data_IF_850412540215
#
_entry.id   IF_850412540215
#
_cell.length_a   1.000
_cell.length_b   1.000
_cell.length_c   1.000
_cell.angle_alpha   90.00
_cell.angle_beta   90.00
_cell.angle_gamma   90.00
#
_symmetry.space_group_name_H-M   'P 1'
#
loop_
_entity.id
_entity.type
_entity.pdbx_description
1 polymer ?
#
# COMPACT_ATOMS: atom_id res chain seq x y z
N UNK A 1 44.39 1.52 -54.05
CA UNK A 1 43.78 0.64 -52.47
C UNK A 1 43.71 1.82 -51.59
N UNK A 2 44.20 2.80 -51.07
CA UNK A 2 44.32 3.77 -49.85
C UNK A 2 42.93 4.20 -49.90
N UNK A 3 41.68 4.46 -51.18
CA UNK A 3 39.82 4.55 -50.82
C UNK A 3 38.94 3.79 -50.25
N UNK A 4 39.32 2.37 -49.98
CA UNK A 4 38.68 1.32 -49.14
C UNK A 4 38.94 1.76 -48.09
N UNK A 5 40.46 1.91 -47.59
CA UNK A 5 40.91 1.79 -46.22
C UNK A 5 40.18 2.86 -45.23
N UNK A 6 40.22 4.63 -45.77
CA UNK A 6 39.77 5.17 -45.41
C UNK A 6 38.31 5.73 -45.53
N UNK A 7 37.61 4.91 -46.06
CA UNK A 7 36.01 4.81 -46.09
C UNK A 7 35.85 3.48 -45.02
N UNK A 8 36.82 2.79 -44.31
CA UNK A 8 35.97 1.46 -44.00
C UNK A 8 36.41 2.46 -42.48
N UNK A 9 37.54 3.23 -42.15
CA UNK A 9 37.94 3.83 -40.86
C UNK A 9 36.84 4.50 -40.62
N UNK A 10 36.28 5.42 -41.35
CA UNK A 10 35.40 6.39 -40.98
C UNK A 10 34.02 5.99 -40.91
N UNK A 11 33.54 4.52 -41.46
CA UNK A 11 32.15 4.04 -40.64
C UNK A 11 32.37 3.75 -39.58
N UNK A 12 33.24 3.14 -38.96
CA UNK A 12 34.11 2.86 -37.75
C UNK A 12 33.96 3.98 -36.61
N UNK A 13 33.73 5.20 -37.20
CA UNK A 13 34.17 6.69 -36.42
C UNK A 13 32.43 6.96 -36.11
N UNK A 14 31.85 7.00 -36.85
CA UNK A 14 30.58 7.30 -37.20
C UNK A 14 29.69 6.23 -36.56
N UNK A 15 30.05 5.07 -36.16
CA UNK A 15 29.58 4.21 -35.17
C UNK A 15 29.69 4.01 -33.61
N UNK A 16 30.93 4.66 -33.82
CA UNK A 16 31.57 4.87 -32.20
C UNK A 16 30.60 6.29 -31.84
N UNK A 17 30.44 7.16 -32.53
CA UNK A 17 30.22 8.20 -32.44
C UNK A 17 28.58 8.30 -31.84
N UNK A 18 27.82 7.23 -32.46
CA UNK A 18 26.49 6.87 -32.42
C UNK A 18 26.13 6.29 -31.02
N UNK A 19 27.58 5.65 -31.06
CA UNK A 19 27.44 4.45 -29.48
C UNK A 19 27.59 5.58 -28.51
N UNK A 20 28.41 6.67 -28.23
CA UNK A 20 29.14 7.17 -27.08
C UNK A 20 27.82 8.42 -27.13
N UNK A 21 26.94 8.64 -28.12
CA UNK A 21 25.32 9.28 -28.32
C UNK A 21 24.24 8.72 -27.29
N UNK A 22 24.24 7.60 -27.50
CA UNK A 22 23.47 6.33 -27.40
C UNK A 22 23.26 6.02 -25.48
N UNK A 23 24.51 6.10 -25.60
CA UNK A 23 25.20 6.09 -23.91
C UNK A 23 24.72 7.07 -23.03
N UNK A 24 25.10 8.29 -23.44
CA UNK A 24 24.84 9.54 -23.05
C UNK A 24 23.21 9.80 -22.80
N UNK A 25 22.34 9.67 -23.71
CA UNK A 25 21.22 9.64 -23.67
C UNK A 25 20.49 9.02 -22.69
N UNK A 26 21.03 7.36 -22.69
CA UNK A 26 20.73 6.02 -21.53
C UNK A 26 20.88 7.02 -19.83
N UNK A 27 22.17 7.04 -19.86
CA UNK A 27 22.91 8.21 -18.66
C UNK A 27 21.81 9.27 -17.90
N UNK A 28 21.96 9.97 -19.06
CA UNK A 28 20.46 11.22 -18.74
C UNK A 28 19.36 10.74 -18.08
N UNK A 29 18.87 9.86 -19.21
CA UNK A 29 17.15 9.48 -18.66
C UNK A 29 17.37 8.38 -17.04
N UNK A 30 18.82 7.66 -17.09
CA UNK A 30 18.85 7.07 -15.55
C UNK A 30 18.69 8.43 -14.47
N UNK A 31 19.59 9.54 -14.64
CA UNK A 31 20.55 9.85 -13.67
C UNK A 31 18.91 10.94 -12.97
N UNK A 32 18.24 11.34 -14.50
CA UNK A 32 16.86 12.19 -14.18
C UNK A 32 15.52 10.98 -13.57
N UNK A 33 15.67 10.31 -13.95
CA UNK A 33 14.62 9.12 -13.34
C UNK A 33 15.57 8.74 -11.16
N UNK A 34 16.37 8.58 -11.53
CA UNK A 34 16.99 8.57 -9.97
C UNK A 34 16.83 9.74 -9.37
N UNK A 35 16.48 10.83 -9.95
CA UNK A 35 16.23 12.25 -8.65
C UNK A 35 14.88 12.14 -9.11
N UNK A 36 13.85 12.18 -9.75
CA UNK A 36 12.97 11.82 -9.31
C UNK A 36 12.10 11.18 -8.44
N UNK A 37 12.70 9.94 -8.83
CA UNK A 37 12.25 8.91 -8.05
C UNK A 37 12.67 9.36 -6.39
N UNK A 38 13.94 9.91 -6.46
CA UNK A 38 14.48 9.62 -5.03
C UNK A 38 13.50 11.11 -4.39
N UNK A 39 13.35 12.28 -5.34
CA UNK A 39 12.12 13.15 -4.81
C UNK A 39 10.65 13.14 -4.30
N UNK A 40 10.00 11.93 -4.91
CA UNK A 40 8.63 11.19 -5.09
C UNK A 40 8.75 10.41 -3.97
N UNK A 41 9.59 9.52 -3.63
CA UNK A 41 9.72 8.83 -2.40
C UNK A 41 10.12 9.40 -1.39
N UNK A 42 11.14 10.61 -1.33
CA UNK A 42 10.78 11.56 -0.06
C UNK A 42 9.87 12.34 0.61
N UNK A 43 8.43 12.43 -0.58
CA UNK A 43 7.39 13.00 -0.41
C UNK A 43 6.53 11.86 -0.06
N UNK A 44 6.76 10.44 -0.42
CA UNK A 44 6.03 9.47 0.13
C UNK A 44 5.89 9.24 1.78
N UNK A 45 4.38 8.41 2.02
CA UNK A 45 4.07 8.04 3.17
C UNK A 45 4.85 7.28 4.08
N UNK A 46 5.84 6.56 3.38
CA UNK A 46 6.89 5.98 3.81
C UNK A 46 7.64 6.68 5.08
N UNK A 47 7.75 7.98 4.67
CA UNK A 47 8.48 8.54 5.80
C UNK A 47 7.65 9.71 6.76
N UNK A 48 6.33 9.53 6.59
CA UNK A 48 5.70 10.71 7.21
C UNK A 48 4.37 9.84 8.27
N UNK A 49 4.90 9.25 9.27
CA UNK A 49 3.76 8.66 10.04
C UNK A 49 2.98 9.21 10.39
N UNK A 50 3.00 10.12 10.83
CA UNK A 50 1.36 11.00 11.24
C UNK A 50 0.48 11.33 9.75
N UNK A 51 1.46 12.10 8.63
CA UNK A 51 0.74 11.91 7.86
C UNK A 51 -0.26 10.94 6.88
N UNK A 52 0.82 9.60 7.04
CA UNK A 52 0.61 8.03 6.97
C UNK A 52 -0.66 7.87 7.52
N UNK A 53 -0.94 7.75 9.00
CA UNK A 53 -2.10 8.00 9.60
C UNK A 53 -3.16 8.31 9.03
N UNK A 54 -3.01 9.51 8.64
CA UNK A 54 -4.22 10.56 8.47
C UNK A 54 -5.00 9.97 7.20
N UNK A 55 -3.71 10.07 6.35
CA UNK A 55 -3.99 9.98 4.91
C UNK A 55 -5.06 8.59 4.75
N UNK A 56 -4.50 7.46 5.60
CA UNK A 56 -4.86 6.02 5.22
C UNK A 56 -6.45 5.97 5.99
N UNK A 57 -6.51 6.83 7.19
CA UNK A 57 -7.90 7.51 8.20
C UNK A 57 -9.14 7.46 7.04
N UNK A 58 -8.78 8.47 6.35
CA UNK A 58 -9.42 8.88 5.26
C UNK A 58 -10.56 8.11 4.49
N UNK A 59 -10.06 6.25 4.31
CA UNK A 59 -10.70 5.61 3.74
C UNK A 59 -11.97 5.38 4.83
N UNK A 60 -12.07 5.13 5.99
CA UNK A 60 -12.49 4.59 6.65
C UNK A 60 -13.77 5.61 7.28
N UNK A 61 -14.60 4.49 7.59
CA UNK A 61 -16.07 5.41 8.46
C UNK A 61 -15.48 5.21 9.79
N UNK A 62 -15.01 4.50 10.49
CA UNK A 62 -14.50 5.05 12.25
C UNK A 62 -13.22 5.30 12.25
N UNK A 63 -13.19 6.83 11.80
CA UNK A 63 -11.63 7.50 11.65
C UNK A 63 -10.91 7.35 12.96
N UNK A 64 -11.58 7.74 14.21
CA UNK A 64 -10.82 7.23 15.37
C UNK A 64 -10.21 6.37 15.75
N UNK A 65 -11.15 5.24 15.47
CA UNK A 65 -10.71 3.65 15.84
C UNK A 65 -9.51 3.67 14.68
N UNK A 66 -9.43 3.62 13.59
CA UNK A 66 -8.34 3.59 12.68
C UNK A 66 -7.57 4.03 12.97
N UNK A 67 -6.85 5.57 13.44
CA UNK A 67 -5.64 6.26 14.31
C UNK A 67 -5.80 5.54 15.07
N UNK A 68 -6.36 5.37 16.57
CA UNK A 68 -5.72 4.36 17.04
C UNK A 68 -5.29 2.89 17.18
N UNK A 69 -5.46 2.22 15.52
CA UNK A 69 -5.19 0.85 15.07
C UNK A 69 -3.87 1.65 14.58
N UNK A 70 -3.87 2.62 13.80
CA UNK A 70 -2.04 2.93 13.51
C UNK A 70 -1.19 3.58 14.65
N UNK A 71 -1.88 3.79 15.37
CA UNK A 71 -0.92 4.32 16.31
C UNK A 71 0.28 4.07 17.07
N UNK A 72 0.76 2.63 16.51
CA UNK A 72 2.33 1.81 16.49
C UNK A 72 3.23 2.84 15.56
N UNK A 73 2.94 3.79 14.21
CA UNK A 73 3.32 3.79 13.35
C UNK A 73 3.98 5.20 14.01
N UNK A 74 3.46 5.64 14.95
CA UNK A 74 4.32 6.74 15.41
C UNK A 74 5.70 6.92 15.76
N UNK A 75 5.81 5.70 16.83
CA UNK A 75 6.93 5.03 16.90
C UNK A 75 8.24 4.45 16.01
N UNK A 76 7.54 4.32 14.69
CA UNK A 76 8.19 3.54 14.15
C UNK A 76 9.56 3.86 13.18
N UNK A 77 10.39 4.02 13.52
CA UNK A 77 12.26 4.68 13.02
C UNK A 77 12.24 4.06 11.61
N UNK A 78 11.80 3.54 11.09
CA UNK A 78 12.00 3.06 9.43
C UNK A 78 11.17 3.34 8.51
N UNK A 79 11.37 2.90 6.88
CA UNK A 79 10.48 3.23 6.35
C UNK A 79 8.97 2.53 6.49
N UNK A 80 7.78 3.11 6.44
CA UNK A 80 6.91 2.62 6.51
C UNK A 80 6.41 1.79 4.75
N UNK A 81 6.38 0.44 4.75
CA UNK A 81 5.47 -0.04 4.04
C UNK A 81 3.90 -0.17 4.31
N UNK A 82 3.39 0.00 3.00
CA UNK A 82 1.81 -0.53 3.14
C UNK A 82 1.50 -1.73 3.39
N UNK A 83 1.90 -3.16 3.39
CA UNK A 83 1.92 -4.39 4.14
C UNK A 83 1.76 -3.70 5.70
N UNK A 84 2.69 -3.76 6.42
CA UNK A 84 3.03 -3.02 7.27
C UNK A 84 1.90 -2.28 8.69
N UNK A 85 1.11 -1.51 7.21
CA UNK A 85 -0.36 -1.01 8.03
C UNK A 85 -1.51 -1.76 7.77
N UNK A 86 -1.49 -2.94 7.17
CA UNK A 86 -2.52 -4.02 6.70
C UNK A 86 -2.60 -4.99 7.97
N UNK A 87 -1.26 -4.97 8.46
CA UNK A 87 -0.58 -6.25 9.87
C UNK A 87 -1.54 -5.34 10.75
N UNK A 88 -1.30 -4.08 11.34
CA UNK A 88 -1.31 -3.32 12.10
C UNK A 88 -3.08 -3.17 12.06
N UNK A 89 -3.68 -3.37 10.98
CA UNK A 89 -5.25 -3.22 11.18
C UNK A 89 -5.44 -4.94 11.33
N UNK A 90 -5.55 -5.79 11.12
CA UNK A 90 -6.17 -6.89 11.53
C UNK A 90 -5.28 -7.25 13.19
N UNK A 91 -4.37 -6.71 13.74
CA UNK A 91 -3.80 -6.81 14.44
C UNK A 91 -4.40 -6.17 15.77
N UNK A 92 -4.73 -5.21 15.32
CA UNK A 92 -5.74 -4.50 16.07
C UNK A 92 -7.07 -4.71 16.55
N UNK A 93 -7.38 -5.56 15.05
CA UNK A 93 -8.80 -5.96 15.68
C UNK A 93 -8.48 -7.69 16.18
N UNK A 94 -7.96 -8.06 15.95
CA UNK A 94 -7.72 -9.50 16.50
C UNK A 94 -7.55 -9.17 18.50
N UNK A 95 -6.46 -7.77 18.51
CA UNK A 95 -6.24 -7.55 19.80
C UNK A 95 -7.80 -6.99 20.16
N UNK A 96 -8.92 -6.68 20.40
CA UNK A 96 -9.86 -6.10 20.82
C UNK A 96 -10.95 -7.58 21.08
N UNK A 97 -10.25 -8.46 20.05
CA UNK A 97 -11.41 -9.34 20.15
C UNK A 97 -10.85 -10.47 20.97
N UNK A 98 -9.88 -10.46 21.35
CA UNK A 98 -9.09 -11.50 22.85
C UNK A 98 -9.35 -10.50 24.31
N UNK A 99 -9.77 -9.27 24.05
CA UNK A 99 -10.50 -8.65 25.10
C UNK A 99 -11.35 -8.55 25.46
N UNK A 100 -12.40 -9.21 24.77
CA UNK A 100 -13.82 -9.61 24.76
C UNK A 100 -14.44 -11.02 24.78
N UNK A 101 -13.17 -11.83 24.52
CA UNK A 101 -13.64 -13.23 24.48
C UNK A 101 -14.05 -13.59 25.22
N UNK A 102 -13.62 -13.50 26.85
CA UNK A 102 -14.09 -14.31 27.97
C UNK A 102 -15.44 -13.82 28.34
N UNK A 103 -16.32 -12.20 27.24
CA UNK A 103 -17.24 -11.55 28.14
C UNK A 103 -18.70 -12.98 27.80
N UNK A 104 -18.77 -13.49 27.00
CA UNK A 104 -19.96 -14.42 26.72
C UNK A 104 -20.38 -15.35 27.42
N UNK A 105 -19.21 -15.75 28.23
CA UNK A 105 -19.27 -17.06 29.43
C UNK A 105 -19.19 -16.73 30.57
N UNK A 106 -18.64 -15.18 30.81
CA UNK A 106 -18.75 -14.54 32.22
C UNK A 106 -20.21 -14.05 32.35
N UNK A 107 -21.02 -13.91 31.23
CA UNK A 107 -22.39 -13.10 31.41
C UNK A 107 -22.84 -14.83 31.56
N UNK A 108 -23.25 -15.86 30.89
CA UNK A 108 -23.86 -16.09 30.65
C UNK A 108 -24.09 -17.41 32.18
N UNK A 109 -23.16 -17.17 32.77
CA UNK A 109 -22.87 -18.31 34.14
C UNK A 109 -23.62 -17.24 35.38
N UNK A 110 -24.02 -15.88 34.52
CA UNK A 110 -24.47 -15.29 35.55
C UNK A 110 -26.25 -14.69 35.36
N UNK A 111 -26.75 -15.32 34.38
CA UNK A 111 -28.30 -15.26 33.66
C UNK A 111 -29.26 -15.93 33.94
N UNK A 112 -30.39 -15.41 34.48
CA UNK A 112 -31.06 -16.79 34.61
C UNK A 112 -31.75 -17.22 33.71
N UNK A 113 -31.89 -16.43 32.46
CA UNK A 113 -33.13 -16.47 31.33
C UNK A 113 -31.96 -17.38 30.58
N UNK A 114 -32.40 -18.67 30.51
CA UNK A 114 -31.97 -19.71 29.23
C UNK A 114 -31.70 -19.37 27.87
N UNK A 115 -32.49 -18.49 27.60
CA UNK A 115 -32.78 -18.01 25.97
C UNK A 115 -31.46 -17.26 26.05
N UNK A 116 -31.26 -16.26 26.93
CA UNK A 116 -30.26 -15.50 26.57
C UNK A 116 -28.40 -16.38 27.28
N UNK A 117 -28.70 -17.39 27.68
CA UNK A 117 -27.43 -17.71 28.68
C UNK A 117 -27.03 -18.67 26.76
N UNK A 118 -28.24 -19.39 26.40
CA UNK A 118 -27.89 -20.03 24.87
C UNK A 118 -27.39 -19.06 23.76
N UNK A 119 -27.78 -18.03 24.04
CA UNK A 119 -27.00 -16.90 22.54
C UNK A 119 -25.86 -16.28 23.23
N UNK A 120 -25.48 -16.39 24.70
CA UNK A 120 -24.32 -15.79 25.19
C UNK A 120 -23.25 -17.05 24.96
N UNK A 121 -23.48 -18.00 24.79
CA UNK A 121 -22.82 -19.58 24.69
C UNK A 121 -22.28 -19.53 23.46
N UNK A 122 -23.73 -19.37 22.15
CA UNK A 122 -23.20 -18.82 20.83
C UNK A 122 -22.43 -18.00 20.51
N UNK A 123 -22.40 -16.47 21.37
CA UNK A 123 -21.60 -15.43 20.90
C UNK A 123 -20.37 -15.99 21.27
N UNK A 124 -20.20 -16.77 22.47
CA UNK A 124 -18.85 -17.44 22.88
C UNK A 124 -17.74 -17.83 21.64
N UNK A 125 -18.97 -18.97 20.79
CA UNK A 125 -18.54 -19.67 20.02
C UNK A 125 -17.96 -18.66 18.39
N UNK A 126 -18.49 -17.94 18.18
CA UNK A 126 -18.84 -17.02 16.83
C UNK A 126 -17.35 -16.01 17.77
N UNK A 127 -17.10 -15.76 18.56
CA UNK A 127 -15.73 -14.82 19.10
C UNK A 127 -15.03 -15.85 18.96
N UNK A 128 -14.68 -16.98 18.97
CA UNK A 128 -13.74 -17.99 18.86
C UNK A 128 -13.11 -18.15 17.67
N UNK A 129 -14.31 -18.22 16.53
CA UNK A 129 -14.02 -18.61 15.39
C UNK A 129 -13.58 -16.88 14.77
N UNK A 130 -14.04 -15.64 15.39
CA UNK A 130 -13.53 -14.93 14.80
C UNK A 130 -12.00 -14.51 14.57
N UNK A 131 -11.70 -14.57 15.99
CA UNK A 131 -10.44 -14.77 16.41
C UNK A 131 -9.50 -15.10 16.06
N UNK A 132 -9.84 -17.32 15.43
CA UNK A 132 -8.81 -17.89 14.46
C UNK A 132 -9.35 -17.36 13.11
N UNK A 133 -10.10 -16.75 12.47
CA UNK A 133 -9.66 -16.05 11.42
C UNK A 133 -9.00 -14.90 10.97
N UNK A 134 -9.24 -13.55 12.00
CA UNK A 134 -8.03 -12.99 12.29
C UNK A 134 -6.82 -13.26 12.24
N UNK A 135 -6.63 -14.08 13.39
CA UNK A 135 -4.69 -14.80 13.27
C UNK A 135 -4.52 -15.62 12.00
N UNK A 136 -5.48 -16.45 11.64
CA UNK A 136 -5.01 -16.75 9.96
C UNK A 136 -4.85 -15.65 8.88
N UNK A 137 -5.24 -14.44 8.84
CA UNK A 137 -5.12 -13.52 8.50
C UNK A 137 -3.73 -12.94 9.02
N UNK A 138 -3.44 -12.92 9.90
CA UNK A 138 -1.95 -12.59 10.50
C UNK A 138 -0.49 -13.13 9.88
N UNK A 139 -1.43 -14.90 9.83
CA UNK A 139 -0.34 -15.55 9.46
C UNK A 139 -0.14 -15.51 7.84
N UNK A 140 -1.30 -15.49 7.65
CA UNK A 140 -1.44 -15.27 5.73
C UNK A 140 -0.32 -14.36 5.56
N UNK A 141 -0.57 -13.08 6.11
CA UNK A 141 0.34 -11.57 5.96
C UNK A 141 2.18 -11.61 6.19
N UNK A 142 2.03 -12.44 7.22
CA UNK A 142 3.62 -12.56 7.31
C UNK A 142 4.19 -14.16 6.85
N UNK A 143 3.32 -14.73 5.96
CA UNK A 143 4.05 -15.37 5.45
C UNK A 143 4.53 -14.75 3.76
N UNK A 144 3.78 -14.13 3.62
CA UNK A 144 4.29 -13.07 2.27
C UNK A 144 4.93 -11.75 2.15
N UNK A 145 5.39 -11.46 3.43
CA UNK A 145 6.31 -10.49 3.87
C UNK A 145 7.65 -10.80 3.51
N UNK A 146 8.69 -10.16 2.31
CA UNK A 146 9.79 -10.09 2.35
C UNK A 146 10.85 -9.57 3.79
N UNK A 147 11.96 -9.43 3.53
CA UNK A 147 13.05 -9.41 4.35
C UNK A 147 12.90 -7.66 4.72
N UNK A 148 12.39 -7.03 4.29
CA UNK A 148 11.97 -5.69 5.36
C UNK A 148 10.71 -5.35 5.01
N UNK A 149 9.79 -6.30 5.40
CA UNK A 149 8.54 -6.35 5.92
C UNK A 149 7.60 -5.68 4.35
N UNK A 150 7.93 -5.74 3.29
CA UNK A 150 7.58 -5.26 2.10
C UNK A 150 6.75 -6.67 1.54
N UNK A 151 5.67 -6.49 1.29
CA UNK A 151 4.39 -7.89 0.92
C UNK A 151 5.02 -8.47 -0.79
N UNK A 152 6.26 -8.86 -0.88
CA UNK A 152 6.24 -9.43 -2.06
C UNK A 152 5.51 -8.96 -3.18
N UNK A 153 4.21 -9.46 -3.27
CA UNK A 153 2.93 -9.61 -3.50
C UNK A 153 1.67 -9.28 -3.20
N UNK A 154 0.98 -8.08 -3.42
CA UNK A 154 -0.37 -8.63 -2.84
C UNK A 154 -1.28 -9.73 -3.82
N UNK A 155 -1.12 -10.60 -3.87
CA UNK A 155 -1.80 -11.42 -4.69
C UNK A 155 -2.78 -11.75 -4.82
N UNK A 156 -3.65 -11.71 -5.69
CA UNK A 156 -4.89 -11.22 -5.57
C UNK A 156 -5.92 -12.24 -5.10
N UNK A 157 -5.35 -13.49 -5.14
CA UNK A 157 -5.96 -14.50 -4.02
C UNK A 157 -5.83 -14.64 -2.23
N UNK A 158 -4.39 -13.81 -2.08
CA UNK A 158 -4.24 -13.69 -0.59
C UNK A 158 -5.45 -12.29 -0.18
N UNK A 159 -5.31 -11.62 -0.72
CA UNK A 159 -6.25 -10.28 -1.05
C UNK A 159 -7.96 -10.82 -0.61
N UNK A 160 -8.49 -11.35 -1.92
CA UNK A 160 -9.68 -12.06 -1.72
C UNK A 160 -10.07 -12.85 -0.58
N UNK A 161 -8.99 -13.86 0.35
CA UNK A 161 -9.44 -14.67 1.00
C UNK A 161 -8.83 -13.48 2.48
N UNK A 162 -7.98 -12.92 2.84
CA UNK A 162 -8.06 -11.61 3.88
C UNK A 162 -9.56 -10.87 4.22
N UNK A 163 -9.91 -10.56 2.39
CA UNK A 163 -11.38 -10.34 2.36
C UNK A 163 -12.32 -11.33 3.34
N UNK A 164 -12.40 -12.19 2.55
CA UNK A 164 -13.19 -13.64 3.03
C UNK A 164 -13.32 -13.79 4.51
N UNK A 165 -12.32 -13.63 4.99
CA UNK A 165 -11.69 -14.19 6.44
C UNK A 165 -12.46 -12.71 7.53
N UNK A 166 -12.48 -11.57 6.92
CA UNK A 166 -12.53 -10.04 7.71
C UNK A 166 -14.26 -10.38 7.36
N UNK A 167 -14.58 -10.23 6.45
CA UNK A 167 -16.08 -10.32 5.84
C UNK A 167 -17.06 -11.46 6.92
N UNK A 168 -16.57 -12.76 7.09
CA UNK A 168 -17.05 -14.16 7.91
C UNK A 168 -16.77 -13.61 9.45
N UNK A 169 -15.79 -12.97 9.71
CA UNK A 169 -15.50 -12.30 11.22
C UNK A 169 -16.45 -11.33 11.84
N UNK A 170 -17.04 -10.43 10.09
CA UNK A 170 -17.81 -9.33 10.69
C UNK A 170 -18.96 -9.69 10.80
N UNK A 171 -19.48 -10.77 10.38
CA UNK A 171 -20.57 -11.79 9.97
C UNK A 171 -20.93 -12.72 11.15
N UNK A 172 -19.83 -12.87 11.80
CA UNK A 172 -20.21 -13.84 13.33
C UNK A 172 -20.44 -12.84 14.00
N UNK A 173 -20.23 -11.69 14.56
CA UNK A 173 -20.61 -10.44 15.30
C UNK A 173 -21.69 -9.92 15.05
N UNK A 174 -22.22 -10.02 13.51
CA UNK A 174 -23.23 -9.14 13.88
C UNK A 174 -24.33 -10.24 14.07
N UNK A 175 -24.60 -11.48 14.04
CA UNK A 175 -24.85 -13.04 14.45
C UNK A 175 -25.15 -12.68 15.66
N UNK A 176 -24.08 -12.55 16.60
CA UNK A 176 -24.02 -12.15 18.17
C UNK A 176 -24.99 -11.36 18.73
N UNK A 177 -25.06 -9.89 17.76
CA UNK A 177 -25.78 -9.00 18.62
C UNK A 177 -27.08 -9.30 18.01
N UNK A 178 -27.26 -9.47 17.01
CA UNK A 178 -28.70 -9.88 16.41
C UNK A 178 -29.32 -11.25 17.44
N UNK A 179 -28.79 -12.11 17.79
CA UNK A 179 -29.16 -12.80 18.66
C UNK A 179 -29.84 -11.93 19.95
N UNK A 180 -29.06 -11.53 20.81
CA UNK A 180 -28.78 -10.64 21.56
C UNK A 180 -30.19 -9.69 21.74
N UNK A 181 -30.08 -9.32 20.41
CA UNK A 181 -31.56 -8.24 20.42
C UNK A 181 -32.53 -8.85 20.32
N UNK A 182 -32.75 -10.05 19.68
CA UNK A 182 -33.99 -11.21 19.31
C UNK A 182 -34.72 -11.34 20.90
N UNK A 183 -33.99 -11.87 21.75
CA UNK A 183 -33.64 -12.06 23.30
C UNK A 183 -34.31 -11.18 24.03
N UNK A 184 -34.44 -10.21 23.46
CA UNK A 184 -34.75 -8.28 24.55
C UNK A 184 -33.56 -8.61 25.00
N UNK A 185 -32.29 -9.29 25.52
CA UNK A 185 -31.72 -9.45 26.16
C UNK A 185 -30.69 -7.33 26.85
N UNK A 186 -31.66 -7.20 27.96
CA UNK A 186 -31.44 -5.50 28.03
C UNK A 186 -30.96 -5.75 29.59
N UNK A 187 -30.23 -6.65 30.27
CA UNK A 187 -28.98 -6.47 31.49
C UNK A 187 -28.18 -5.39 31.41
N UNK A 188 -27.87 -4.65 31.96
CA UNK A 188 -26.67 -3.56 32.08
C UNK A 188 -25.45 -4.26 31.54
N UNK A 189 -24.86 -5.39 32.00
CA UNK A 189 -23.31 -5.95 31.77
C UNK A 189 -23.70 -6.74 29.97
N UNK A 190 -25.16 -6.81 29.66
CA UNK A 190 -25.18 -7.23 28.45
C UNK A 190 -25.09 -6.04 27.70
N UNK A 191 -25.25 -4.69 27.44
CA UNK A 191 -25.07 -3.88 27.26
C UNK A 191 -23.88 -3.20 27.38
N UNK A 192 -23.16 -3.65 28.02
CA UNK A 192 -21.92 -3.17 28.18
C UNK A 192 -21.19 -4.11 27.35
N UNK A 193 -21.17 -5.32 27.07
CA UNK A 193 -20.88 -6.20 26.24
C UNK A 193 -20.65 -5.80 25.13
N UNK A 194 -22.12 -5.78 24.40
CA UNK A 194 -22.95 -4.77 22.85
C UNK A 194 -21.97 -3.74 22.50
N UNK A 195 -21.68 -2.79 23.09
CA UNK A 195 -20.78 -1.64 23.06
C UNK A 195 -19.51 -2.21 22.95
N UNK A 196 -18.95 -3.21 23.27
CA UNK A 196 -17.44 -3.32 23.59
C UNK A 196 -17.70 -4.42 21.82
N UNK A 197 -18.26 -4.85 22.08
CA UNK A 197 -18.55 -6.18 20.35
C UNK A 197 -18.12 -4.77 19.33
N UNK A 198 -19.52 -4.37 19.47
CA UNK A 198 -19.99 -3.07 18.26
C UNK A 198 -18.08 -2.36 18.10
N UNK A 199 -17.55 -2.09 19.33
CA UNK A 199 -16.31 -1.47 19.24
C UNK A 199 -15.29 -2.29 18.59
N UNK A 200 -14.91 -3.25 18.56
CA UNK A 200 -14.37 -4.21 17.92
C UNK A 200 -14.76 -5.01 16.36
N UNK A 201 -15.97 -4.48 16.43
CA UNK A 201 -16.64 -4.98 15.20
C UNK A 201 -16.28 -3.53 13.92
N UNK A 202 -15.93 -1.89 14.75
CA UNK A 202 -15.32 -1.05 14.02
C UNK A 202 -13.90 -1.06 13.45
N UNK A 203 -13.18 -1.58 14.72
CA UNK A 203 -11.80 -2.39 14.39
C UNK A 203 -11.87 -3.40 12.61
N UNK A 204 -12.88 -4.20 12.45
CA UNK A 204 -12.80 -4.93 11.47
C UNK A 204 -13.11 -3.86 10.35
N UNK A 205 -14.23 -3.39 10.70
CA UNK A 205 -14.99 -2.87 9.28
C UNK A 205 -13.80 -1.48 8.44
N UNK A 206 -12.68 -0.99 9.49
CA UNK A 206 -11.71 -0.41 9.27
C UNK A 206 -10.70 -1.10 8.51
N UNK A 207 -10.43 -2.62 8.82
CA UNK A 207 -9.06 -3.76 8.16
C UNK A 207 -10.52 -3.75 6.95
N UNK A 208 -11.67 -4.15 6.53
CA UNK A 208 -12.31 -4.33 5.23
C UNK A 208 -11.64 -3.33 4.11
N UNK A 209 -12.25 -1.74 4.61
CA UNK A 209 -12.55 -0.72 4.00
C UNK A 209 -11.10 -0.55 3.50
N UNK A 210 -9.83 -1.00 4.19
CA UNK A 210 -8.56 -0.64 3.74
C UNK A 210 -7.73 -1.89 3.45
N UNK A 211 -8.63 -2.74 3.10
CA UNK A 211 -8.31 -3.92 2.15
C UNK A 211 -8.76 -3.64 0.47
N UNK A 212 -10.26 -3.15 0.49
CA UNK A 212 -10.72 -2.50 -0.83
C UNK A 212 -9.86 -1.15 -1.42
N UNK A 213 -9.21 -0.14 -0.67
CA UNK A 213 -8.16 0.21 -1.14
C UNK A 213 -7.01 -0.18 -1.09
N UNK A 214 -6.48 -1.10 -1.41
CA UNK A 214 -4.99 -1.78 -1.58
C UNK A 214 -4.07 -0.99 -2.31
N UNK A 215 -4.84 -0.99 -3.61
CA UNK A 215 -3.63 -0.32 -4.79
C UNK A 215 -3.76 1.16 -4.37
N UNK A 216 -4.28 2.01 -4.26
CA UNK A 216 -4.37 3.43 -3.68
C UNK A 216 -3.53 3.27 -2.38
N UNK A 217 -3.48 2.50 -1.39
CA UNK A 217 -2.76 2.71 -0.29
C UNK A 217 -1.15 2.45 -0.28
N UNK A 218 -1.29 1.17 -1.41
CA UNK A 218 0.35 0.66 -1.96
C UNK A 218 1.01 1.95 -2.86
N UNK A 219 0.65 2.68 -3.36
CA UNK A 219 0.49 4.10 -4.41
C UNK A 219 1.06 5.21 -3.33
N UNK A 220 0.38 5.19 -2.16
CA UNK A 220 0.77 6.66 -1.66
C UNK A 220 2.54 6.27 -0.47
N UNK A 221 2.20 4.79 -0.72
CA UNK A 221 3.65 4.26 0.19
C UNK A 221 4.75 4.05 -1.22
N UNK A 222 4.58 3.38 -1.94
CA UNK A 222 5.37 2.82 -3.08
C UNK A 222 5.33 3.37 -4.15
N UNK A 223 5.47 4.25 -4.40
CA UNK A 223 4.93 5.29 -5.75
C UNK A 223 4.94 4.42 -7.16
N UNK A 224 4.30 4.00 -7.75
CA UNK A 224 4.29 3.13 -8.80
C UNK A 224 5.43 4.24 -10.45
N UNK A 225 6.25 3.75 -10.90
CA UNK A 225 7.05 4.37 -12.25
C UNK A 225 6.05 5.07 -12.86
N UNK A 226 5.16 4.88 -12.97
CA UNK A 226 4.19 5.98 -14.12
C UNK A 226 3.10 7.14 -13.05
N UNK A 227 3.20 6.95 -11.42
CA UNK A 227 2.67 7.97 -11.19
C UNK A 227 4.52 8.75 -10.78
N UNK A 228 5.21 8.64 -10.68
CA UNK A 228 6.75 8.96 -10.88
C UNK A 228 6.87 9.99 -12.24
N UNK A 229 6.62 9.42 -13.46
CA UNK A 229 6.53 9.86 -14.87
C UNK A 229 5.49 11.03 -14.40
N UNK A 230 4.16 10.68 -13.88
CA UNK A 230 3.38 11.32 -14.18
C UNK A 230 3.23 12.91 -13.02
N UNK A 231 3.65 12.91 -12.29
CA UNK A 231 4.10 13.96 -11.44
C UNK A 231 5.42 14.89 -12.15
N UNK A 232 6.20 14.13 -12.86
CA UNK A 232 6.70 15.28 -13.77
C UNK A 232 6.32 16.16 -14.98
N UNK A 233 5.39 15.31 -15.59
CA UNK A 233 4.46 16.24 -16.22
C UNK A 233 3.64 17.32 -15.78
N UNK A 234 2.71 17.06 -14.43
CA UNK A 234 2.62 18.18 -14.05
C UNK A 234 3.33 19.08 -13.14
N UNK A 235 4.38 18.39 -12.98
CA UNK A 235 5.39 19.84 -11.91
C UNK A 235 6.16 20.92 -12.74
N UNK A 236 5.06 20.68 -14.27
CA UNK A 236 5.51 22.01 -15.17
C UNK A 236 5.82 23.99 -14.18
N UNK A 237 5.00 23.64 -13.43
CA UNK A 237 4.89 25.05 -12.84
C UNK A 237 5.99 25.62 -12.04
N UNK A 238 7.27 24.18 -11.35
CA UNK A 238 7.83 24.97 -10.05
C UNK A 238 8.99 24.81 -10.14
N UNK A 239 9.61 23.68 -11.31
CA UNK A 239 10.86 23.14 -11.79
C UNK A 239 11.89 24.01 -12.87
N UNK A 240 11.58 24.87 -13.31
CA UNK A 240 12.07 25.39 -14.48
C UNK A 240 13.36 25.31 -15.00
N UNK A 241 14.42 25.05 -13.85
CA UNK A 241 15.94 24.66 -13.57
C UNK A 241 15.62 23.45 -14.18
N UNK A 242 14.77 22.30 -13.86
CA UNK A 242 14.95 21.39 -14.09
C UNK A 242 14.52 20.84 -15.44
N UNK A 243 13.73 21.39 -16.22
CA UNK A 243 13.07 21.42 -17.23
C UNK A 243 14.18 22.57 -18.69
N UNK A 244 14.43 22.99 -18.21
CA UNK A 244 15.71 24.06 -18.94
C UNK A 244 16.72 23.12 -19.37
N UNK A 245 17.39 22.26 -18.24
CA UNK A 245 18.14 21.51 -18.43
C UNK A 245 17.34 20.06 -19.36
N UNK A 246 16.43 19.87 -19.51
CA UNK A 246 16.36 18.85 -20.18
C UNK A 246 15.91 19.27 -21.70
N UNK A 247 15.49 20.65 -21.74
CA UNK A 247 15.17 21.31 -23.19
C UNK A 247 16.71 21.45 -24.09
N UNK A 248 17.49 22.31 -22.72
CA UNK A 248 19.29 22.54 -23.62
C UNK A 248 19.27 20.74 -23.85
N UNK A 249 19.54 19.55 -22.73
CA UNK A 249 19.89 18.15 -23.63
C UNK A 249 19.50 17.81 -24.89
N UNK A 250 18.10 18.19 -24.62
CA UNK A 250 17.26 17.22 -25.90
C UNK A 250 18.06 17.94 -27.17
N UNK A 251 17.85 19.82 -27.70
CA UNK A 251 18.12 20.53 -28.17
C UNK A 251 19.86 19.92 -28.54
N UNK A 252 20.77 19.93 -27.46
CA UNK A 252 21.93 19.21 -27.88
C UNK A 252 22.43 18.14 -28.84
N UNK A 253 21.22 17.55 -28.33
CA UNK A 253 21.33 15.88 -28.72
C UNK A 253 20.73 15.97 -30.42
N UNK A 254 20.08 17.22 -30.49
CA UNK A 254 19.20 17.26 -32.08
C UNK A 254 20.66 17.67 -32.46
N UNK A 255 20.77 18.69 -32.56
CA UNK A 255 21.77 19.12 -33.15
C UNK A 255 22.61 18.51 -33.58
N UNK A 256 23.36 18.03 -32.51
CA UNK A 256 24.71 16.82 -32.84
C UNK A 256 24.09 16.20 -33.92
N UNK A 257 22.98 15.63 -33.77
CA UNK A 257 22.10 13.83 -34.73
C UNK A 257 22.19 14.93 -36.35
N UNK A 258 21.35 16.13 -35.98
CA UNK A 258 21.52 17.13 -37.31
C UNK A 258 22.87 17.38 -38.43
N UNK A 259 23.61 17.32 -37.52
CA UNK A 259 25.29 17.80 -37.56
C UNK A 259 25.65 16.45 -38.01
N UNK A 260 25.38 15.53 -37.37
CA UNK A 260 26.12 14.12 -38.34
C UNK A 260 25.14 13.90 -39.40
N UNK A 261 24.25 13.83 -39.45
CA UNK A 261 23.07 13.95 -40.93
C UNK A 261 23.28 14.63 -41.85
N UNK A 262 23.86 16.11 -41.72
CA UNK A 262 24.28 16.98 -42.67
C UNK A 262 25.85 16.27 -43.16
N UNK A 263 26.47 16.10 -42.47
CA UNK A 263 27.80 15.65 -42.62
C UNK A 263 27.97 13.99 -43.33
N UNK A 264 27.22 13.74 -42.98
CA UNK A 264 26.39 11.98 -43.61
C UNK A 264 26.16 12.48 -45.29
N UNK A 265 25.15 12.93 -45.26
CA UNK A 265 24.47 13.63 -47.08
C UNK A 265 25.17 14.53 -47.69
N UNK A 266 25.68 15.38 -47.09
CA UNK A 266 26.72 15.87 -47.94
C UNK A 266 28.08 15.30 -48.27
N UNK A 267 28.34 14.01 -47.48
CA UNK A 267 29.70 13.58 -48.27
C UNK A 267 28.61 11.98 -48.86
N UNK A 268 27.91 11.90 -49.12
CA UNK A 268 27.30 10.57 -50.36
C UNK A 268 26.94 10.97 -51.66
N UNK A 269 26.56 12.39 -51.28
CA UNK A 269 26.37 13.23 -52.63
C UNK A 269 27.91 13.45 -53.76
N UNK A 270 29.02 12.68 -53.19
CA UNK A 270 30.18 13.06 -53.83
C UNK A 270 30.89 11.37 -54.21
#
# INVERSE_FOLDING_TARGET
MEDQSSRQKRKQLFILLLIILFTLIIVAIISIFTVLKHRTESNSLSFRPIAAIHSVCRFTRYYQTCVNSLSPLKSYGHKIHASYVFKLFISAALFEFYSIGTLPQKLGSKIENQNIELVLTDCGKLFTDTVSQLNRSLIMIENYLGPDEEILAFNEVMMRELRNLTAQATNNVDRCLDGLVAEGATPPEIAKMRLRTEKAKMYMLNSLAILEKKDVIKEMFDPSVQSILASFILARENDVLTIALFCSQYLVLVFLFCSLMRVFLSRTRK
#
